data_IF_734653174364
#
_entry.id   IF_734653174364
#
_cell.length_a   1.000
_cell.length_b   1.000
_cell.length_c   1.000
_cell.angle_alpha   90.00
_cell.angle_beta   90.00
_cell.angle_gamma   90.00
#
_symmetry.space_group_name_H-M   'P 1'
#
loop_
_entity.id
_entity.type
_entity.pdbx_description
1 polymer ?
#
# COMPACT_ATOMS: atom_id res chain seq x y z
N UNK A 1 0.50 21.91 17.83
CA UNK A 1 1.09 21.18 19.24
C UNK A 1 0.24 19.82 18.92
N UNK A 2 0.62 19.47 17.56
CA UNK A 2 -0.28 18.07 17.13
C UNK A 2 0.37 16.89 16.29
N UNK A 3 1.77 17.24 16.57
CA UNK A 3 3.25 16.32 16.53
C UNK A 3 3.62 14.79 17.26
N UNK A 4 2.80 15.03 18.35
CA UNK A 4 3.04 13.62 18.98
C UNK A 4 1.88 12.28 19.53
N UNK A 5 1.14 12.49 18.31
CA UNK A 5 -0.25 11.22 18.34
C UNK A 5 0.57 10.22 17.08
N UNK A 6 0.98 10.49 15.92
CA UNK A 6 1.16 9.87 14.98
C UNK A 6 2.57 8.93 15.08
N UNK A 7 3.21 8.95 15.87
CA UNK A 7 4.37 8.37 16.28
C UNK A 7 4.54 7.11 17.37
N UNK A 8 2.89 7.14 17.85
CA UNK A 8 2.83 5.90 18.75
C UNK A 8 2.01 4.49 18.17
N UNK A 9 1.83 4.41 17.36
CA UNK A 9 1.25 3.04 16.23
C UNK A 9 2.12 2.37 15.46
N UNK A 10 3.31 3.12 15.27
CA UNK A 10 3.95 2.71 14.36
C UNK A 10 5.46 1.92 15.22
N UNK A 11 5.19 1.27 15.76
CA UNK A 11 6.74 0.23 16.29
C UNK A 11 5.60 -0.70 17.24
N UNK A 12 4.45 -1.09 17.43
CA UNK A 12 4.12 -2.58 17.80
C UNK A 12 4.93 -3.62 17.62
N UNK A 13 6.40 -3.92 18.06
CA UNK A 13 6.86 -5.37 17.92
C UNK A 13 5.99 -6.47 17.84
N UNK A 14 6.61 -7.66 17.05
CA UNK A 14 5.67 -8.94 17.02
C UNK A 14 5.30 -9.56 17.92
N UNK A 15 6.06 -9.57 19.49
CA UNK A 15 5.41 -10.23 20.47
C UNK A 15 4.49 -9.23 21.15
N UNK A 16 4.29 -8.00 20.82
CA UNK A 16 2.79 -7.23 21.67
C UNK A 16 1.62 -7.72 20.60
N UNK A 17 1.99 -7.11 19.29
CA UNK A 17 0.99 -7.24 18.02
C UNK A 17 0.43 -9.35 18.53
N UNK A 18 1.11 -10.06 18.89
CA UNK A 18 0.20 -11.24 19.03
C UNK A 18 -0.05 -11.40 20.17
N UNK A 19 0.21 -10.87 21.19
CA UNK A 19 -0.49 -10.57 22.63
C UNK A 19 -1.61 -9.66 22.53
N UNK A 20 -1.99 -8.69 21.81
CA UNK A 20 -3.00 -7.83 21.32
C UNK A 20 -3.94 -9.29 20.81
N UNK A 21 -3.56 -9.54 19.88
CA UNK A 21 -4.55 -10.89 19.09
C UNK A 21 -5.27 -11.68 20.07
N UNK A 22 -4.59 -12.30 20.63
CA UNK A 22 -4.74 -13.44 21.84
C UNK A 22 -5.24 -13.00 22.75
N UNK A 23 -5.10 -11.39 23.03
CA UNK A 23 -6.17 -11.35 24.11
C UNK A 23 -7.51 -10.65 23.34
N UNK A 24 -7.67 -10.57 22.00
CA UNK A 24 -8.89 -10.49 21.22
C UNK A 24 -9.58 -11.34 20.84
N UNK A 25 -9.01 -12.82 20.34
CA UNK A 25 -9.65 -14.14 20.68
C UNK A 25 -10.43 -14.97 21.47
N UNK A 26 -9.60 -14.39 23.23
CA UNK A 26 -10.12 -14.87 24.58
C UNK A 26 -11.18 -13.71 24.65
N UNK A 27 -11.65 -12.70 24.32
CA UNK A 27 -12.46 -11.87 24.48
C UNK A 27 -13.74 -12.40 23.52
N UNK A 28 -13.34 -12.59 22.23
CA UNK A 28 -14.89 -13.64 21.48
C UNK A 28 -14.72 -14.21 21.69
N UNK A 29 -14.42 -15.30 22.31
CA UNK A 29 -14.47 -16.46 22.74
C UNK A 29 -15.47 -16.61 24.01
N UNK A 30 -15.14 -15.56 24.72
CA UNK A 30 -16.30 -15.05 26.30
C UNK A 30 -17.70 -14.57 25.25
N UNK A 31 -17.03 -13.93 24.78
CA UNK A 31 -18.91 -13.46 23.95
C UNK A 31 -19.34 -14.90 23.35
N UNK A 32 -18.84 -15.46 22.26
CA UNK A 32 -19.58 -16.74 21.69
C UNK A 32 -19.99 -17.69 22.87
N UNK A 33 -19.07 -18.11 24.07
CA UNK A 33 -19.95 -18.90 25.45
C UNK A 33 -21.01 -18.13 25.89
N UNK A 34 -21.23 -16.51 26.23
CA UNK A 34 -21.79 -16.04 26.64
C UNK A 34 -23.30 -15.61 25.92
N UNK A 35 -23.46 -16.05 24.58
CA UNK A 35 -24.17 -15.78 23.89
C UNK A 35 -25.22 -17.47 24.19
N UNK A 36 -24.22 -18.66 23.76
CA UNK A 36 -24.62 -20.01 23.74
C UNK A 36 -25.26 -19.87 25.55
N UNK A 37 -24.83 -19.20 26.15
CA UNK A 37 -25.71 -19.80 27.66
C UNK A 37 -26.87 -18.90 27.63
N UNK A 38 -26.88 -18.43 27.10
CA UNK A 38 -28.41 -17.18 26.99
C UNK A 38 -29.29 -17.97 26.28
N UNK A 39 -30.21 -19.31 26.50
CA UNK A 39 -31.30 -19.80 25.80
C UNK A 39 -32.28 -19.31 25.28
N UNK A 40 -32.39 -18.15 24.32
CA UNK A 40 -33.50 -17.43 24.05
C UNK A 40 -33.13 -17.26 22.01
N UNK A 41 -33.45 -18.79 21.96
CA UNK A 41 -33.40 -19.00 20.32
C UNK A 41 -34.19 -20.17 19.99
N UNK A 42 -34.98 -19.71 19.01
CA UNK A 42 -35.53 -20.88 18.63
C UNK A 42 -34.77 -22.05 17.90
N UNK A 43 -34.95 -23.26 18.11
CA UNK A 43 -34.31 -24.03 16.74
C UNK A 43 -33.89 -24.21 16.08
N UNK A 44 -32.36 -24.07 15.64
CA UNK A 44 -32.23 -23.75 14.03
C UNK A 44 -31.71 -22.33 13.72
N UNK A 45 -32.00 -21.44 14.39
CA UNK A 45 -30.98 -20.15 13.89
C UNK A 45 -30.16 -19.88 14.98
N UNK A 46 -28.77 -19.74 14.44
CA UNK A 46 -27.45 -18.99 15.08
C UNK A 46 -27.61 -18.02 14.97
N UNK A 47 -27.98 -17.12 15.96
CA UNK A 47 -28.23 -15.77 16.54
C UNK A 47 -26.94 -15.22 15.62
N UNK A 48 -27.25 -14.16 14.97
CA UNK A 48 -26.90 -13.64 14.05
C UNK A 48 -25.50 -12.96 14.70
N UNK A 49 -25.54 -12.76 15.97
CA UNK A 49 -24.14 -11.80 17.36
C UNK A 49 -22.99 -13.03 17.29
N UNK A 50 -23.91 -14.33 17.25
CA UNK A 50 -22.56 -15.44 17.61
C UNK A 50 -22.24 -15.24 16.77
N UNK A 51 -22.64 -15.64 15.22
CA UNK A 51 -22.24 -15.61 13.47
C UNK A 51 -21.06 -14.44 13.46
N UNK A 52 -21.62 -13.06 13.88
CA UNK A 52 -20.39 -12.05 13.94
C UNK A 52 -19.05 -12.55 14.87
N UNK A 53 -19.29 -12.79 15.93
CA UNK A 53 -18.20 -13.25 16.80
C UNK A 53 -16.88 -14.06 16.70
N UNK A 54 -17.86 -15.53 15.81
CA UNK A 54 -17.65 -15.92 15.30
C UNK A 54 -16.55 -16.38 14.36
N UNK A 55 -17.14 -15.08 12.82
CA UNK A 55 -16.39 -14.34 12.24
C UNK A 55 -15.14 -13.44 12.50
N UNK A 56 -15.32 -12.63 13.36
CA UNK A 56 -13.86 -12.28 14.08
C UNK A 56 -13.13 -12.98 14.70
N UNK A 57 -13.69 -14.27 15.71
CA UNK A 57 -12.71 -14.75 15.69
C UNK A 57 -11.76 -15.59 14.43
N UNK A 58 -12.24 -16.14 13.51
CA UNK A 58 -11.68 -16.45 12.46
C UNK A 58 -10.63 -15.46 11.91
N UNK A 59 -11.07 -14.69 11.67
CA UNK A 59 -10.71 -12.93 11.06
C UNK A 59 -8.95 -12.94 11.92
N UNK A 60 -9.45 -13.12 13.29
CA UNK A 60 -7.84 -12.64 13.93
C UNK A 60 -6.99 -14.30 14.25
N UNK A 61 -7.51 -15.25 14.14
CA UNK A 61 -6.53 -16.80 14.16
C UNK A 61 -5.93 -16.17 12.73
N UNK A 62 -6.27 -16.19 11.30
CA UNK A 62 -6.01 -15.82 10.48
C UNK A 62 -4.81 -14.99 10.53
N UNK A 63 -5.15 -13.65 11.19
CA UNK A 63 -3.92 -12.74 11.27
C UNK A 63 -2.82 -13.69 12.42
N UNK A 64 -3.34 -13.99 13.76
CA UNK A 64 -2.00 -14.77 14.26
C UNK A 64 -0.95 -15.32 13.42
N UNK A 65 -1.51 -16.00 12.53
CA UNK A 65 -0.92 -17.35 11.75
C UNK A 65 -0.10 -16.10 11.03
N UNK A 66 -0.45 -15.00 10.48
CA UNK A 66 0.37 -13.99 9.81
C UNK A 66 1.50 -13.72 10.44
N UNK A 67 1.46 -13.26 11.62
CA UNK A 67 2.54 -12.49 12.74
C UNK A 67 3.63 -13.90 13.05
N UNK A 68 3.16 -14.62 13.02
CA UNK A 68 3.90 -16.45 13.62
C UNK A 68 4.83 -16.88 12.53
N UNK A 69 4.36 -16.42 11.04
CA UNK A 69 5.07 -17.16 9.59
C UNK A 69 5.84 -16.31 9.37
N UNK A 70 5.88 -14.69 9.85
CA UNK A 70 6.46 -13.35 9.83
C UNK A 70 7.84 -13.64 10.76
N UNK A 71 7.38 -14.31 11.66
CA UNK A 71 8.73 -14.23 13.35
C UNK A 71 9.33 -15.65 12.48
N UNK A 72 8.75 -16.59 11.86
CA UNK A 72 9.68 -17.79 11.06
C UNK A 72 10.61 -17.65 10.42
N UNK A 73 10.17 -16.58 9.76
CA UNK A 73 10.73 -15.96 8.14
C UNK A 73 12.10 -15.34 8.71
N UNK A 74 11.78 -14.83 9.98
CA UNK A 74 12.69 -13.43 10.17
C UNK A 74 13.86 -14.45 11.28
N UNK A 75 12.96 -15.26 11.72
CA UNK A 75 14.80 -15.97 12.90
C UNK A 75 15.14 -17.03 11.74
N UNK A 76 14.68 -17.27 11.02
CA UNK A 76 15.75 -17.81 9.79
C UNK A 76 16.70 -17.35 9.25
N UNK A 77 15.94 -16.45 8.69
CA UNK A 77 17.04 -14.86 7.95
C UNK A 77 18.24 -15.11 9.18
N UNK A 78 18.45 -14.78 10.26
CA UNK A 78 18.91 -14.41 11.70
C UNK A 78 19.59 -15.54 11.99
N UNK A 79 19.18 -17.10 12.00
CA UNK A 79 20.03 -17.93 11.78
C UNK A 79 21.00 -18.54 10.93
N UNK A 80 20.56 -18.50 9.61
CA UNK A 80 21.40 -18.28 8.55
C UNK A 80 22.43 -17.45 8.29
N UNK A 81 21.74 -16.06 8.62
CA UNK A 81 23.00 -15.22 8.99
C UNK A 81 24.33 -15.55 9.64
N UNK A 82 23.76 -15.99 11.03
CA UNK A 82 24.82 -16.63 12.35
C UNK A 82 25.75 -17.35 11.62
N UNK A 83 25.26 -18.82 11.07
CA UNK A 83 26.06 -19.60 9.84
C UNK A 83 26.69 -19.02 9.25
N UNK A 84 26.73 -18.48 8.29
CA UNK A 84 27.22 -18.11 6.84
C UNK A 84 28.76 -16.88 8.01
N UNK A 85 28.26 -15.94 8.97
CA UNK A 85 29.56 -15.91 9.57
C UNK A 85 29.95 -16.30 10.19
N UNK A 86 29.30 -17.47 10.51
CA UNK A 86 30.47 -18.90 11.20
C UNK A 86 31.04 -19.15 10.27
N UNK A 87 30.56 -19.80 8.98
CA UNK A 87 30.67 -20.08 7.54
C UNK A 87 32.25 -19.17 7.21
N UNK A 88 32.76 -18.04 7.56
CA UNK A 88 33.30 -17.49 6.62
C UNK A 88 34.98 -17.60 7.34
N UNK A 89 35.17 -18.68 8.06
CA UNK A 89 36.20 -19.46 8.51
C UNK A 89 36.96 -20.31 7.13
N UNK A 90 36.19 -21.12 6.37
CA UNK A 90 36.22 -21.32 5.46
C UNK A 90 35.63 -21.07 3.74
N UNK A 91 36.95 -20.34 3.03
CA UNK A 91 36.59 -20.22 1.74
C UNK A 91 35.38 -21.37 0.96
N UNK A 92 33.90 -21.02 0.92
CA UNK A 92 33.34 -21.73 0.01
C UNK A 92 32.59 -20.73 -0.74
N UNK A 93 32.65 -20.50 -2.30
CA UNK A 93 31.75 -19.79 -2.92
C UNK A 93 30.22 -19.79 -2.75
N UNK A 94 29.20 -18.76 -2.16
CA UNK A 94 28.24 -18.63 -1.85
C UNK A 94 27.56 -19.49 -3.09
N UNK A 95 26.36 -20.24 -3.45
CA UNK A 95 25.19 -20.38 -4.40
C UNK A 95 24.37 -18.66 -4.33
N UNK A 96 24.29 -17.71 -5.21
CA UNK A 96 23.89 -16.74 -5.75
C UNK A 96 22.28 -17.26 -5.30
N UNK A 97 21.46 -17.08 -4.58
CA UNK A 97 20.19 -17.35 -4.00
C UNK A 97 19.55 -15.73 -4.15
N UNK A 98 19.05 -15.44 -4.73
CA UNK A 98 18.09 -14.06 -5.12
C UNK A 98 17.18 -13.72 -3.53
N UNK A 99 17.43 -14.01 -2.52
CA UNK A 99 16.67 -13.58 -1.42
C UNK A 99 15.70 -12.29 -2.15
N UNK A 100 14.16 -12.47 -2.02
CA UNK A 100 13.12 -11.63 -2.01
C UNK A 100 13.49 -10.56 -0.56
N UNK A 101 14.24 -9.36 -0.81
CA UNK A 101 14.32 -8.57 0.14
C UNK A 101 12.76 -7.85 0.68
N UNK A 102 12.37 -8.37 2.34
CA UNK A 102 11.49 -7.47 2.50
C UNK A 102 11.24 -6.46 2.87
N UNK A 103 12.40 -5.87 2.70
CA UNK A 103 12.79 -4.02 3.12
C UNK A 103 12.70 -3.76 1.78
N UNK A 104 12.49 -4.18 0.80
CA UNK A 104 12.42 -3.68 -0.41
C UNK A 104 10.61 -3.27 -0.96
N UNK A 105 10.14 -3.78 -0.23
CA UNK A 105 8.50 -3.64 -0.25
C UNK A 105 8.20 -2.26 0.61
N UNK A 106 8.74 -1.58 1.11
CA UNK A 106 8.91 0.01 1.04
C UNK A 106 8.91 0.56 -0.43
N UNK A 107 8.53 0.41 -1.71
CA UNK A 107 7.81 1.26 -2.28
C UNK A 107 7.32 2.83 -1.85
N UNK A 108 8.34 3.24 -1.72
CA UNK A 108 8.73 4.58 -1.76
C UNK A 108 7.96 5.07 -3.05
N UNK A 109 6.82 4.85 -3.04
CA UNK A 109 5.86 5.85 -4.23
C UNK A 109 6.97 6.82 -4.43
N UNK A 110 7.21 7.14 -5.84
CA UNK A 110 7.87 8.62 -6.36
C UNK A 110 7.64 9.49 -5.95
N UNK A 111 7.99 10.60 -5.38
CA UNK A 111 7.39 11.64 -4.61
C UNK A 111 6.04 12.75 -5.74
N UNK A 112 6.34 12.57 -7.27
CA UNK A 112 5.78 12.78 -8.35
C UNK A 112 4.04 11.90 -8.34
N UNK A 113 4.13 10.36 -7.49
CA UNK A 113 2.77 9.92 -7.77
C UNK A 113 2.06 10.33 -6.41
N UNK A 114 2.92 10.19 -5.11
CA UNK A 114 2.54 10.49 -4.23
C UNK A 114 1.65 12.05 -3.93
N UNK A 115 2.16 12.72 -4.86
CA UNK A 115 1.88 14.22 -5.26
C UNK A 115 0.60 13.67 -6.09
N UNK A 116 0.54 13.39 -7.47
CA UNK A 116 -0.43 12.70 -7.68
C UNK A 116 -2.13 12.15 -7.52
N UNK A 117 -1.91 11.15 -6.15
CA UNK A 117 -2.39 10.43 -5.56
C UNK A 117 -2.93 11.49 -4.59
N UNK A 118 -2.55 12.12 -4.12
CA UNK A 118 -3.05 13.69 -3.04
C UNK A 118 -3.87 14.70 -3.87
N UNK A 119 -3.17 14.61 -5.07
CA UNK A 119 -4.59 15.83 -5.97
C UNK A 119 -5.73 14.94 -6.09
N UNK A 120 -5.67 13.31 -6.54
CA UNK A 120 -6.76 13.08 -7.09
C UNK A 120 -7.60 12.60 -5.90
N UNK A 121 -7.07 12.46 -4.53
CA UNK A 121 -8.07 11.71 -3.87
C UNK A 121 -8.29 12.45 -2.22
N UNK A 122 -7.01 13.28 -2.19
CA UNK A 122 -7.29 13.85 -1.01
C UNK A 122 -7.54 15.50 -1.46
N UNK A 123 -9.00 15.71 -1.87
CA UNK A 123 -9.29 16.99 -1.46
C UNK A 123 -9.80 17.51 -0.35
N UNK A 124 -8.96 17.50 0.32
CA UNK A 124 -9.03 18.33 1.92
C UNK A 124 -7.46 18.62 2.76
N UNK A 125 -6.41 18.14 2.32
CA UNK A 125 -5.35 18.51 3.38
C UNK A 125 -4.05 18.68 2.60
N UNK A 126 -3.34 19.76 2.52
CA UNK A 126 -2.08 20.46 2.86
C UNK A 126 -1.16 19.49 2.07
N UNK A 127 -0.28 20.09 1.06
CA UNK A 127 1.24 20.05 0.93
C UNK A 127 1.45 21.62 0.74
N UNK A 128 2.21 22.57 1.43
CA UNK A 128 2.49 23.87 1.28
C UNK A 128 4.12 23.37 1.21
N UNK A 129 3.82 23.55 -0.47
CA UNK A 129 6.29 23.40 -0.16
C UNK A 129 6.66 24.96 -0.14
N UNK A 130 7.12 25.16 1.40
CA UNK A 130 7.86 26.55 1.79
C UNK A 130 8.52 27.06 0.69
N UNK A 131 8.54 28.29 0.40
CA UNK A 131 9.50 29.04 0.54
C UNK A 131 9.34 30.02 0.76
N UNK A 132 10.67 30.18 2.07
CA UNK A 132 11.09 31.00 3.11
C UNK A 132 9.98 33.02 2.37
N UNK A 133 9.65 33.58 3.36
CA UNK A 133 9.42 34.69 4.12
C UNK A 133 8.26 35.28 4.79
N UNK A 134 7.62 35.68 5.71
CA UNK A 134 7.01 36.48 6.73
C UNK A 134 5.64 36.78 6.85
N UNK A 135 5.12 36.89 8.13
CA UNK A 135 3.57 37.46 9.05
C UNK A 135 2.76 37.22 8.57
N UNK A 136 1.52 36.69 8.95
CA UNK A 136 -0.03 37.13 9.02
C UNK A 136 -0.58 36.51 9.73
N UNK A 137 -0.92 36.44 11.05
CA UNK A 137 -2.15 35.52 10.96
C UNK A 137 -3.62 35.82 10.63
N UNK A 138 -3.71 35.32 9.21
CA UNK A 138 -4.88 35.76 9.03
C UNK A 138 -5.82 34.38 8.36
N UNK A 139 -7.04 34.20 8.70
CA UNK A 139 -7.82 33.22 8.77
C UNK A 139 -7.92 32.35 7.41
N UNK A 140 -7.77 31.31 7.11
CA UNK A 140 -7.22 30.37 5.89
C UNK A 140 -8.57 30.62 4.90
N UNK A 141 -9.25 31.79 3.79
CA UNK A 141 -10.41 31.66 3.44
C UNK A 141 -10.36 30.86 2.30
N UNK A 142 -11.40 30.13 2.19
CA UNK A 142 -11.64 28.65 1.09
C UNK A 142 -11.16 29.25 -0.50
N UNK A 143 -11.24 30.25 -0.16
CA UNK A 143 -10.96 30.76 -2.02
C UNK A 143 -9.25 30.75 -2.45
N UNK A 144 -8.40 30.10 -1.28
CA UNK A 144 -6.76 30.55 -1.69
C UNK A 144 -6.73 28.55 -1.70
N UNK A 145 -6.96 28.06 -0.75
CA UNK A 145 -7.07 26.43 -0.82
C UNK A 145 -7.78 25.44 -2.27
N UNK A 146 -8.84 26.41 -2.96
CA UNK A 146 -9.18 26.38 -4.79
C UNK A 146 -8.23 26.91 -5.40
N UNK A 147 -7.13 27.76 -5.22
CA UNK A 147 -6.16 28.66 -6.35
C UNK A 147 -5.37 27.97 -6.17
N UNK A 148 -4.52 26.84 -5.60
CA UNK A 148 -3.30 25.12 -5.40
C UNK A 148 -3.29 24.33 -6.53
N UNK A 149 -5.09 23.53 -6.21
CA UNK A 149 -5.54 22.87 -6.82
C UNK A 149 -5.72 22.93 -7.92
N UNK A 150 -6.44 24.31 -9.28
CA UNK A 150 -6.04 24.94 -10.44
C UNK A 150 -4.80 25.23 -10.73
N UNK A 151 -4.23 25.46 -10.11
CA UNK A 151 -2.57 25.47 -10.40
C UNK A 151 -1.56 24.22 -11.06
N UNK A 152 -1.65 22.97 -10.25
CA UNK A 152 -1.35 21.76 -11.03
C UNK A 152 -2.42 20.94 -12.07
N UNK A 153 -3.14 21.52 -12.23
CA UNK A 153 -4.40 21.34 -13.06
C UNK A 153 -4.26 21.75 -14.60
N UNK A 154 -3.59 23.26 -13.81
CA UNK A 154 -3.82 23.73 -15.51
C UNK A 154 -2.19 23.60 -15.82
N UNK A 155 -1.04 22.27 -15.65
CA UNK A 155 0.08 21.94 -16.30
C UNK A 155 -0.79 21.12 -17.20
N UNK A 156 -0.17 20.70 -18.53
CA UNK A 156 -0.42 20.20 -19.41
C UNK A 156 0.48 19.74 -19.79
N UNK A 157 0.40 18.12 -19.77
CA UNK A 157 1.45 17.20 -20.51
C UNK A 157 0.33 16.16 -22.19
N UNK A 158 1.67 15.90 -23.15
CA UNK A 158 1.34 15.46 -23.99
C UNK A 158 1.49 13.83 -24.09
N UNK A 159 0.82 13.31 -24.37
CA UNK A 159 0.64 12.07 -24.57
C UNK A 159 1.07 11.46 -25.73
N UNK A 160 2.53 10.57 -25.28
CA UNK A 160 3.50 10.04 -26.45
C UNK A 160 2.90 8.90 -27.52
N UNK A 161 1.63 8.36 -26.85
CA UNK A 161 0.69 7.58 -28.08
C UNK A 161 -0.08 8.10 -29.05
N UNK A 162 -0.92 9.56 -28.15
CA UNK A 162 -1.85 9.55 -29.27
C UNK A 162 -1.45 11.20 -29.77
N UNK A 163 -0.90 12.07 -29.00
CA UNK A 163 -0.80 12.97 -29.83
C UNK A 163 -1.70 13.97 -28.35
N UNK A 164 -2.50 13.54 -27.55
CA UNK A 164 -3.45 14.71 -27.33
C UNK A 164 -2.49 15.26 -25.72
N UNK A 165 -3.52 16.42 -25.48
CA UNK A 165 -2.74 17.61 -24.14
C UNK A 165 -3.68 16.60 -23.48
N UNK A 166 -3.19 16.42 -21.68
CA UNK A 166 -3.95 15.94 -20.90
C UNK A 166 -3.50 16.68 -19.82
N UNK A 167 -4.08 16.54 -18.29
CA UNK A 167 -3.63 17.56 -17.37
C UNK A 167 -2.60 16.30 -16.64
N UNK A 168 -1.93 17.49 -15.95
CA UNK A 168 -0.95 16.65 -15.22
C UNK A 168 -1.02 15.17 -14.20
N UNK A 169 -2.40 15.65 -13.34
CA UNK A 169 -2.79 14.34 -12.53
C UNK A 169 -2.97 13.22 -13.29
N UNK A 170 -3.52 13.19 -14.86
CA UNK A 170 -4.17 11.99 -15.43
C UNK A 170 -3.50 11.43 -16.30
N UNK A 171 -1.81 11.72 -16.42
CA UNK A 171 -0.83 11.20 -16.69
C UNK A 171 -0.19 10.14 -16.43
N UNK A 172 0.37 9.36 -16.82
CA UNK A 172 1.48 8.29 -15.99
C UNK A 172 2.48 8.51 -17.35
N UNK A 173 3.87 8.82 -16.23
CA UNK A 173 4.89 8.47 -16.53
C UNK A 173 6.01 7.26 -16.31
N UNK A 174 6.15 6.40 -17.66
CA UNK A 174 6.75 5.35 -17.32
C UNK A 174 8.20 5.46 -16.86
N UNK A 175 8.94 4.44 -16.59
CA UNK A 175 10.39 4.62 -16.22
C UNK A 175 11.29 5.34 -17.59
N UNK A 176 11.09 5.02 -19.10
CA UNK A 176 11.82 6.02 -19.58
C UNK A 176 11.67 7.17 -19.84
N UNK A 177 10.61 7.72 -19.17
CA UNK A 177 10.33 8.92 -18.77
C UNK A 177 9.13 9.46 -19.43
N UNK A 178 9.06 8.84 -20.82
CA UNK A 178 7.47 9.09 -21.43
C UNK A 178 6.02 9.05 -20.86
N UNK A 179 5.50 10.13 -21.22
CA UNK A 179 3.73 10.26 -20.83
C UNK A 179 2.65 9.90 -21.36
N UNK A 180 1.98 8.84 -20.51
CA UNK A 180 0.91 8.24 -21.36
C UNK A 180 -0.66 8.94 -20.87
N UNK A 181 -1.15 9.46 -21.53
CA UNK A 181 -3.14 9.38 -21.24
C UNK A 181 -3.45 8.34 -20.23
N UNK A 182 -4.17 8.24 -19.17
CA UNK A 182 -5.14 7.15 -19.08
C UNK A 182 -5.34 5.96 -20.27
N UNK A 183 -6.19 6.32 -21.43
CA UNK A 183 -6.48 5.44 -22.53
C UNK A 183 -5.61 5.02 -23.05
N UNK A 184 -4.49 5.52 -23.88
CA UNK A 184 -3.47 5.07 -23.94
C UNK A 184 -2.63 3.89 -23.12
N UNK A 185 -2.30 4.10 -22.01
CA UNK A 185 -1.77 3.23 -21.29
C UNK A 185 -2.75 2.31 -20.61
N UNK A 186 -4.25 1.94 -20.72
CA UNK A 186 -4.95 1.45 -20.48
C UNK A 186 -5.03 0.30 -21.45
N UNK A 187 -4.73 0.43 -22.56
CA UNK A 187 -5.18 -0.13 -24.31
C UNK A 187 -3.38 -0.71 -24.29
N UNK A 188 -2.62 -0.07 -23.93
CA UNK A 188 -0.80 -0.98 -23.47
C UNK A 188 -0.99 -2.01 -22.78
N UNK A 189 -1.78 -1.57 -21.95
CA UNK A 189 -1.51 -2.89 -20.76
C UNK A 189 -2.77 -3.71 -21.08
N UNK A 190 -3.45 -3.54 -21.51
CA UNK A 190 -4.63 -4.79 -22.10
C UNK A 190 -4.18 -5.73 -23.36
N UNK A 191 -3.14 -4.81 -24.35
CA UNK A 191 -2.60 -5.49 -25.19
C UNK A 191 -1.57 -6.20 -25.38
N UNK A 192 -1.10 -6.07 -24.15
CA UNK A 192 -0.01 -7.11 -23.45
C UNK A 192 -0.34 -7.91 -22.57
N UNK A 193 -1.56 -8.41 -22.22
CA UNK A 193 -2.09 -8.92 -21.85
C UNK A 193 -2.83 -9.99 -22.39
N UNK A 194 -3.13 -9.44 -23.13
CA UNK A 194 -4.00 -10.21 -24.58
C UNK A 194 -3.28 -11.04 -25.35
N UNK A 195 -1.92 -10.59 -26.22
CA UNK A 195 -1.12 -10.92 -26.23
C UNK A 195 0.05 -11.40 -26.05
N UNK A 196 0.55 -12.76 -25.66
CA UNK A 196 1.55 -13.29 -25.07
C UNK A 196 2.99 -12.59 -25.29
N UNK A 197 3.34 -12.53 -26.47
CA UNK A 197 4.36 -11.51 -27.15
C UNK A 197 4.65 -10.48 -27.01
N UNK A 198 3.78 -9.72 -26.35
CA UNK A 198 3.98 -8.70 -25.92
C UNK A 198 4.06 -8.55 -24.34
N UNK A 199 3.57 -9.43 -23.80
CA UNK A 199 3.96 -9.30 -22.33
C UNK A 199 5.66 -9.41 -21.93
N UNK A 200 6.55 -9.02 -20.68
CA UNK A 200 5.04 -7.69 -20.34
C UNK A 200 5.48 -5.97 -20.82
N UNK A 201 4.54 -5.51 -20.81
CA UNK A 201 3.88 -3.97 -21.46
C UNK A 201 5.52 -3.00 -21.27
N UNK A 202 6.09 -2.44 -22.44
CA UNK A 202 7.28 -2.17 -22.29
C UNK A 202 7.15 -0.99 -23.07
N UNK A 203 7.71 0.03 -22.54
CA UNK A 203 7.94 1.48 -23.56
C UNK A 203 9.91 1.86 -23.91
N UNK A 204 9.58 2.02 -25.02
CA UNK A 204 11.49 1.94 -25.27
C UNK A 204 12.37 0.74 -25.27
N UNK A 205 11.28 -0.72 -24.61
CA UNK A 205 12.08 -1.98 -24.41
C UNK A 205 12.56 -1.78 -23.21
N UNK A 206 12.07 -0.64 -22.20
CA UNK A 206 12.00 -0.82 -20.61
C UNK A 206 10.55 -1.73 -20.36
N UNK A 207 10.40 -2.54 -19.45
CA UNK A 207 9.54 -3.14 -18.58
C UNK A 207 8.83 -1.92 -17.94
N UNK A 208 7.30 -1.72 -17.78
CA UNK A 208 6.69 -0.57 -17.37
C UNK A 208 6.02 -1.76 -15.85
N UNK A 209 6.85 -1.17 -15.04
CA UNK A 209 5.97 -1.83 -13.58
C UNK A 209 4.58 -1.23 -12.88
N UNK A 210 4.13 -2.14 -13.10
CA UNK A 210 2.35 -2.12 -12.74
C UNK A 210 2.49 -0.86 -11.43
N UNK A 211 3.31 -1.00 -10.57
CA UNK A 211 3.08 -0.17 -9.19
C UNK A 211 2.97 1.07 -9.79
N UNK A 212 3.89 1.48 -10.56
CA UNK A 212 4.29 2.91 -11.01
C UNK A 212 3.27 3.39 -11.78
N UNK A 213 2.31 2.74 -12.47
CA UNK A 213 1.08 3.33 -13.23
C UNK A 213 -0.23 3.02 -12.42
N UNK A 214 -0.74 2.32 -11.77
CA UNK A 214 -1.85 1.36 -10.72
C UNK A 214 -2.74 2.44 -11.61
N UNK A 215 -2.59 4.12 -10.38
CA UNK A 215 -3.58 5.13 -10.45
C UNK A 215 -4.54 5.27 -11.74
N UNK A 216 -3.51 4.79 -13.17
CA UNK A 216 -4.14 5.67 -14.33
C UNK A 216 -4.78 4.30 -14.83
N UNK A 217 -4.50 2.96 -14.36
CA UNK A 217 -5.54 1.69 -14.72
C UNK A 217 -6.62 1.94 -14.10
N UNK A 218 -7.61 1.29 -14.73
CA UNK A 218 -8.62 1.08 -14.35
C UNK A 218 -9.22 -0.08 -13.67
N UNK A 219 -9.59 -0.56 -12.81
CA UNK A 219 -9.70 -1.71 -11.69
C UNK A 219 -9.80 -3.45 -12.90
N UNK A 220 -10.30 -2.98 -13.65
CA UNK A 220 -9.98 -4.10 -14.21
C UNK A 220 -8.71 -5.01 -14.60
N UNK A 221 -7.43 -3.90 -15.01
CA UNK A 221 -6.55 -4.24 -14.84
C UNK A 221 -5.44 -3.96 -14.07
N UNK A 222 -5.63 -3.54 -12.47
CA UNK A 222 -5.16 -3.21 -11.51
C UNK A 222 -4.88 -3.99 -10.67
#
# INVERSE_FOLDING_TARGET
MACLVQDHIYNIDDETSNLIINLQIQDAELQISSANRKGKGREGEVAGESLAFQLQKQELENAALYFSDRRMIQKNIAVRDRDLVQGLGANKELPNIDYPNPDSGSHKLDDELLTKYQALFVSGSILEPNPDLDTGEHAESSTWAASRVTGINSIKSHCEACGDETDFVDVGRVPCRHEYCRDCLQNLFKTAITDESLFPPRCCGQQIPLNKVRIFLNFDLA
#
